data_IF_677008916195
#
_entry.id   IF_677008916195
#
_cell.length_a   1.000
_cell.length_b   1.000
_cell.length_c   1.000
_cell.angle_alpha   90.00
_cell.angle_beta   90.00
_cell.angle_gamma   90.00
#
_symmetry.space_group_name_H-M   'P 1'
#
loop_
_entity.id
_entity.type
_entity.pdbx_description
1 polymer ?
#
# COMPACT_ATOMS: atom_id res chain seq x y z
N UNK A 1 -8.13 24.69 -20.90
CA UNK A 1 -9.23 23.74 -21.11
C UNK A 1 -7.76 22.59 -21.05
N UNK A 2 -7.71 22.53 -22.10
CA UNK A 2 -6.84 20.44 -22.34
C UNK A 2 -6.03 20.32 -21.31
N UNK A 3 -5.09 21.27 -20.80
CA UNK A 3 -3.75 21.59 -19.60
C UNK A 3 -4.56 21.29 -18.24
N UNK A 4 -5.82 21.39 -18.07
CA UNK A 4 -6.21 21.62 -16.80
C UNK A 4 -7.20 20.70 -16.55
N UNK A 5 -7.72 19.93 -17.49
CA UNK A 5 -8.67 18.45 -17.53
C UNK A 5 -7.56 17.37 -17.65
N UNK A 6 -5.94 17.41 -18.31
CA UNK A 6 -4.73 16.61 -18.01
C UNK A 6 -4.61 16.58 -16.30
N UNK A 7 -4.26 18.01 -15.86
CA UNK A 7 -3.58 17.48 -14.76
C UNK A 7 -4.40 17.27 -13.45
N UNK A 8 -6.05 17.25 -14.20
CA UNK A 8 -7.25 16.75 -12.59
C UNK A 8 -6.94 15.23 -12.96
N UNK A 9 -6.80 14.63 -14.60
CA UNK A 9 -6.49 13.07 -14.26
C UNK A 9 -5.32 12.82 -13.97
N UNK A 10 -4.28 13.06 -14.17
CA UNK A 10 -2.85 12.67 -13.83
C UNK A 10 -2.71 12.71 -12.09
N UNK A 11 -3.61 13.91 -11.69
CA UNK A 11 -3.62 13.51 -10.14
C UNK A 11 -4.42 12.48 -9.65
N UNK A 12 -5.61 12.46 -10.23
CA UNK A 12 -6.05 11.63 -10.09
C UNK A 12 -5.75 9.86 -10.05
N UNK A 13 -4.94 9.82 -11.29
CA UNK A 13 -4.20 8.56 -11.12
C UNK A 13 -2.81 8.33 -10.63
N UNK A 14 -2.15 9.21 -10.02
CA UNK A 14 -1.17 9.56 -8.75
C UNK A 14 -1.69 8.93 -8.00
N UNK A 15 -3.10 9.67 -7.50
CA UNK A 15 -3.43 9.21 -5.87
C UNK A 15 -3.81 7.48 -6.20
N UNK A 16 -4.09 7.27 -7.50
CA UNK A 16 -5.03 5.82 -6.98
C UNK A 16 -3.60 4.73 -7.55
N UNK A 17 -2.18 5.20 -8.04
CA UNK A 17 -1.40 4.70 -7.73
C UNK A 17 -0.30 4.67 -6.40
N UNK A 18 -0.82 5.95 -5.85
CA UNK A 18 -0.23 5.72 -4.20
C UNK A 18 -1.11 4.88 -3.04
N UNK A 19 -2.62 4.83 -3.41
CA UNK A 19 -3.07 3.80 -2.75
C UNK A 19 -2.59 2.30 -2.95
N UNK A 20 -2.75 2.37 -4.07
CA UNK A 20 -1.76 0.66 -4.76
C UNK A 20 -1.11 0.42 -4.13
N UNK A 21 0.25 1.33 -3.68
CA UNK A 21 1.69 1.07 -3.56
C UNK A 21 0.97 0.82 -2.23
N UNK A 22 0.27 1.84 -1.34
CA UNK A 22 0.06 1.52 -0.01
C UNK A 22 -0.36 -0.06 0.33
N UNK A 23 -1.09 -0.34 -0.24
CA UNK A 23 -1.64 -1.14 -0.03
C UNK A 23 -1.22 -2.67 -0.79
N UNK A 24 -0.24 -2.27 -1.32
CA UNK A 24 0.75 -3.49 -2.10
C UNK A 24 1.29 -3.79 -0.61
N UNK A 25 2.47 -2.48 -0.65
CA UNK A 25 3.54 -2.51 0.71
C UNK A 25 2.91 -3.07 1.69
N UNK A 26 1.63 -2.98 2.38
CA UNK A 26 0.91 -3.35 3.55
C UNK A 26 0.73 -4.75 3.63
N UNK A 27 0.07 -5.25 2.59
CA UNK A 27 0.28 -6.71 2.38
C UNK A 27 1.57 -7.72 2.42
N UNK A 28 2.40 -7.40 1.61
CA UNK A 28 3.86 -7.28 0.82
C UNK A 28 4.34 -7.88 2.98
N UNK A 29 4.13 -6.64 4.18
CA UNK A 29 5.20 -6.66 4.94
C UNK A 29 4.25 -7.51 6.03
N UNK A 30 3.05 -7.64 5.79
CA UNK A 30 2.15 -8.56 6.67
C UNK A 30 2.69 -9.95 6.41
N UNK A 31 2.87 -10.51 4.91
CA UNK A 31 2.42 -11.66 4.66
C UNK A 31 4.12 -12.06 5.06
N UNK A 32 5.72 -11.24 4.91
CA UNK A 32 6.50 -11.62 5.24
C UNK A 32 6.52 -11.77 7.12
N UNK A 33 5.99 -11.00 7.93
CA UNK A 33 5.45 -10.83 9.00
C UNK A 33 4.81 -12.24 9.23
N UNK A 34 3.44 -12.26 9.13
CA UNK A 34 2.94 -13.69 9.24
C UNK A 34 3.79 -15.23 8.75
N UNK A 35 4.33 -15.00 7.60
CA UNK A 35 5.46 -16.24 7.29
C UNK A 35 6.57 -16.63 8.86
N UNK A 36 7.01 -15.18 8.94
CA UNK A 36 8.20 -15.26 10.20
C UNK A 36 7.57 -16.20 11.66
N UNK A 37 5.91 -15.60 11.91
CA UNK A 37 5.85 -16.18 13.02
C UNK A 37 5.24 -17.28 13.38
N UNK A 38 4.62 -17.65 11.82
CA UNK A 38 4.14 -19.22 11.71
C UNK A 38 5.56 -20.35 11.43
N UNK A 39 6.80 -19.38 11.42
CA UNK A 39 7.54 -20.54 11.16
C UNK A 39 7.76 -21.00 9.70
N UNK A 40 6.93 -20.11 8.85
CA UNK A 40 7.56 -20.88 7.28
C UNK A 40 9.03 -19.66 6.68
N UNK A 41 9.86 -20.57 7.28
CA UNK A 41 11.18 -20.02 6.60
C UNK A 41 11.77 -19.52 5.44
N UNK A 42 11.05 -19.93 4.22
CA UNK A 42 11.36 -20.07 3.14
C UNK A 42 11.30 -18.42 2.85
N UNK A 43 10.45 -17.83 2.94
CA UNK A 43 10.38 -16.38 2.87
C UNK A 43 11.73 -15.21 3.20
N UNK A 44 12.07 -15.77 4.32
CA UNK A 44 13.39 -15.09 4.64
C UNK A 44 14.89 -16.27 3.66
N UNK A 45 14.97 -15.94 2.01
CA UNK A 45 16.03 -16.20 1.84
C UNK A 45 17.40 -15.10 2.19
N UNK A 46 17.08 -15.75 3.67
CA UNK A 46 18.75 -14.89 3.80
C UNK A 46 19.49 -13.74 4.58
N UNK A 47 18.71 -13.15 5.42
CA UNK A 47 18.79 -12.11 6.55
C UNK A 47 18.34 -10.82 6.18
N UNK A 48 17.67 -10.14 7.42
CA UNK A 48 18.43 -10.17 8.69
C UNK A 48 17.72 -10.69 9.71
N UNK A 49 18.14 -10.27 10.65
CA UNK A 49 17.47 -11.23 11.91
C UNK A 49 16.60 -11.49 12.47
N UNK A 50 15.35 -11.93 13.09
CA UNK A 50 14.78 -11.95 13.80
C UNK A 50 13.82 -10.62 14.36
N UNK A 51 14.83 -9.91 15.04
CA UNK A 51 14.53 -8.58 15.41
C UNK A 51 14.33 -7.45 14.20
N UNK A 52 14.98 -7.72 13.43
CA UNK A 52 14.86 -6.87 11.92
C UNK A 52 13.47 -7.14 11.24
N UNK A 53 12.88 -8.46 11.38
CA UNK A 53 11.52 -8.55 10.71
C UNK A 53 10.09 -7.97 11.55
N UNK A 54 10.80 -7.79 12.62
CA UNK A 54 9.49 -7.05 13.19
C UNK A 54 9.77 -5.65 12.89
N UNK A 55 10.42 -4.90 12.39
CA UNK A 55 10.84 -3.54 11.67
C UNK A 55 9.80 -3.51 10.71
N UNK A 56 9.50 -4.63 10.11
CA UNK A 56 8.66 -4.40 8.95
C UNK A 56 7.20 -4.20 9.44
N UNK A 57 7.01 -4.11 11.11
CA UNK A 57 5.55 -3.60 11.12
C UNK A 57 5.39 -2.14 10.77
N UNK A 58 6.57 -1.53 11.09
CA UNK A 58 6.92 0.36 10.73
C UNK A 58 6.29 0.34 8.97
N UNK A 59 6.87 -0.49 8.25
CA UNK A 59 6.86 -0.07 6.78
C UNK A 59 4.75 -0.92 7.02
N UNK A 60 4.48 -1.70 7.73
CA UNK A 60 2.70 -2.00 7.38
C UNK A 60 2.42 -0.53 7.33
N UNK A 61 3.01 0.26 8.89
CA UNK A 61 2.09 0.96 9.64
C UNK A 61 2.16 2.51 8.65
N UNK A 62 3.60 2.60 8.34
CA UNK A 62 3.46 3.70 7.50
C UNK A 62 2.38 3.33 5.85
N UNK A 63 2.45 2.03 5.40
CA UNK A 63 1.39 1.95 4.34
C UNK A 63 0.02 1.98 4.44
N UNK A 64 -0.14 1.88 6.37
CA UNK A 64 -1.65 2.00 6.62
C UNK A 64 -1.97 3.98 6.44
N UNK A 65 -0.71 4.81 7.14
CA UNK A 65 -0.83 5.87 7.12
C UNK A 65 -0.91 6.47 6.10
N UNK A 66 -0.40 6.27 4.74
CA UNK A 66 -0.32 6.66 3.41
C UNK A 66 -1.51 6.69 3.00
N UNK A 67 -2.49 6.02 2.79
CA UNK A 67 -3.71 5.81 2.30
C UNK A 67 -4.25 6.90 2.18
N UNK A 68 -4.79 8.02 3.63
CA UNK A 68 -4.98 8.44 3.83
C UNK A 68 -4.93 9.60 3.07
N UNK A 69 -3.34 10.28 3.45
CA UNK A 69 -3.18 11.82 2.52
C UNK A 69 -3.13 11.31 0.98
N UNK A 70 -2.91 10.09 0.68
CA UNK A 70 -2.92 9.34 -0.94
C UNK A 70 -4.48 9.78 -1.71
N UNK A 71 -5.52 9.41 -0.88
CA UNK A 71 -6.67 10.02 -1.25
C UNK A 71 -7.17 11.34 -1.20
N UNK A 72 -6.89 11.96 -0.18
CA UNK A 72 -6.36 13.57 -0.20
C UNK A 72 -6.02 14.28 -1.44
N UNK A 73 -4.99 14.00 -1.62
CA UNK A 73 -4.68 14.42 -2.95
C UNK A 73 -5.01 14.21 -3.88
N UNK A 74 -5.78 12.74 -4.32
CA UNK A 74 -6.24 12.39 -5.06
C UNK A 74 -8.08 13.11 -5.21
N UNK A 75 -8.17 14.12 -4.20
CA UNK A 75 -9.39 14.09 -4.25
C UNK A 75 -9.93 15.55 -5.59
N UNK A 76 -10.24 15.17 -6.59
CA UNK A 76 -10.97 15.76 -7.32
C UNK A 76 -12.40 15.52 -8.32
N UNK A 77 -13.05 16.90 -8.52
CA UNK A 77 -14.31 16.45 -9.07
C UNK A 77 -13.90 16.29 -10.52
N UNK A 78 -14.15 14.85 -10.78
CA UNK A 78 -13.98 14.20 -12.23
C UNK A 78 -15.32 14.44 -12.01
N UNK A 79 -16.42 15.12 -13.08
CA UNK A 79 -17.96 14.20 -13.15
C UNK A 79 -17.51 12.54 -13.55
N UNK A 80 -18.27 11.52 -13.02
CA UNK A 80 -18.53 10.61 -12.80
C UNK A 80 -18.69 10.04 -13.92
N UNK A 81 -18.24 9.57 -14.59
CA UNK A 81 -18.52 9.55 -16.40
C UNK A 81 -18.85 7.76 -16.40
N UNK A 82 -18.29 7.13 -16.37
CA UNK A 82 -18.72 5.55 -15.98
C UNK A 82 -18.76 4.96 -14.66
N UNK A 83 -19.91 4.70 -14.28
CA UNK A 83 -19.77 3.71 -12.81
C UNK A 83 -18.78 4.24 -11.61
N UNK A 84 -19.08 3.73 -10.37
CA UNK A 84 -18.63 4.15 -9.12
C UNK A 84 -17.49 3.17 -9.08
N UNK A 85 -16.32 3.90 -9.13
CA UNK A 85 -14.80 2.69 -9.39
C UNK A 85 -14.84 1.60 -8.21
N UNK A 86 -15.57 1.66 -7.22
CA UNK A 86 -15.82 0.67 -6.32
C UNK A 86 -16.36 -0.46 -6.69
N UNK A 87 -17.07 -0.59 -8.02
CA UNK A 87 -17.84 -1.80 -8.23
C UNK A 87 -16.75 -2.10 -9.46
N UNK A 88 -16.00 -1.97 -10.02
CA UNK A 88 -14.52 -2.38 -10.58
C UNK A 88 -14.08 -3.19 -9.39
N UNK A 89 -13.82 -2.54 -8.52
CA UNK A 89 -12.92 -3.07 -7.73
C UNK A 89 -13.58 -4.20 -6.84
N UNK A 90 -14.99 -4.54 -6.87
CA UNK A 90 -15.43 -5.65 -6.75
C UNK A 90 -15.12 -7.08 -7.74
N UNK A 91 -15.52 -6.33 -8.85
CA UNK A 91 -15.29 -6.95 -9.89
C UNK A 91 -13.75 -8.08 -10.16
N UNK A 92 -12.93 -7.26 -9.82
CA UNK A 92 -11.20 -7.40 -9.76
C UNK A 92 -11.14 -8.00 -8.55
N UNK A 93 -11.52 -7.71 -6.91
CA UNK A 93 -11.56 -8.80 -6.69
C UNK A 93 -11.98 -10.58 -6.72
N UNK A 94 -13.65 -10.05 -7.06
CA UNK A 94 -14.16 -11.51 -7.49
C UNK A 94 -13.34 -12.42 -8.19
N UNK A 95 -12.75 -11.69 -9.91
CA UNK A 95 -12.18 -12.09 -10.49
C UNK A 95 -10.89 -13.31 -9.78
N UNK A 96 -10.07 -12.43 -9.07
CA UNK A 96 -8.80 -12.75 -8.08
C UNK A 96 -9.27 -14.26 -7.17
N UNK A 97 -10.34 -14.06 -7.08
CA UNK A 97 -10.97 -15.12 -6.25
C UNK A 97 -11.19 -16.41 -6.84
N UNK A 98 -11.79 -16.64 -8.30
CA UNK A 98 -12.08 -17.00 -9.08
C UNK A 98 -10.63 -17.87 -9.44
N UNK A 99 -9.66 -17.03 -10.14
CA UNK A 99 -8.37 -17.25 -10.51
C UNK A 99 -7.85 -17.96 -9.28
N UNK A 100 -7.68 -17.40 -8.06
CA UNK A 100 -7.24 -18.02 -7.02
C UNK A 100 -7.70 -19.33 -6.69
N UNK A 101 -9.09 -20.07 -6.51
CA UNK A 101 -9.84 -21.09 -6.61
C UNK A 101 -9.09 -22.06 -7.43
N UNK A 102 -8.68 -21.44 -9.15
CA UNK A 102 -8.88 -22.22 -10.05
C UNK A 102 -7.61 -22.89 -9.89
N UNK A 103 -6.40 -22.03 -9.76
CA UNK A 103 -4.80 -22.10 -9.57
C UNK A 103 -4.95 -23.00 -7.93
N UNK A 104 -5.47 -23.25 -7.09
CA UNK A 104 -5.27 -23.99 -6.01
C UNK A 104 -5.87 -25.08 -6.42
N UNK A 105 -6.68 -25.62 -7.10
CA UNK A 105 -7.60 -26.74 -7.99
C UNK A 105 -6.26 -27.52 -9.18
N UNK A 106 -5.36 -26.19 -10.05
CA UNK A 106 -4.55 -26.76 -11.16
C UNK A 106 -3.16 -27.22 -10.24
N UNK A 107 -2.88 -26.28 -9.39
CA UNK A 107 -1.31 -26.17 -8.54
C UNK A 107 -1.75 -26.25 -7.32
N UNK A 108 -2.21 -26.81 -6.38
CA UNK A 108 -2.06 -26.77 -5.32
C UNK A 108 -0.77 -26.78 -4.57
N UNK A 109 0.23 -26.72 -4.96
CA UNK A 109 1.50 -26.56 -4.27
C UNK A 109 2.28 -25.33 -4.55
N UNK A 110 1.56 -24.50 -5.50
CA UNK A 110 1.94 -23.13 -6.28
C UNK A 110 1.08 -21.82 -5.32
N UNK A 111 1.61 -20.83 -4.53
CA UNK A 111 0.84 -19.91 -4.46
C UNK A 111 0.92 -18.96 -5.45
N UNK A 112 -0.08 -18.36 -6.09
CA UNK A 112 -0.10 -17.62 -7.26
C UNK A 112 0.03 -15.92 -6.16
N UNK A 113 1.42 -15.56 -6.34
CA UNK A 113 1.36 -14.35 -6.13
C UNK A 113 1.61 -13.12 -6.91
N UNK A 114 1.20 -13.28 -8.48
CA UNK A 114 0.65 -12.79 -9.31
C UNK A 114 -0.80 -12.50 -9.28
N UNK A 115 -1.74 -13.34 -8.71
CA UNK A 115 -3.19 -12.91 -8.59
C UNK A 115 -3.67 -11.90 -7.80
N UNK A 116 -2.31 -11.74 -6.63
CA UNK A 116 -2.47 -10.99 -5.93
C UNK A 116 -2.79 -9.11 -6.33
N UNK A 117 -1.97 -9.28 -7.53
CA UNK A 117 -2.15 -7.30 -8.05
C UNK A 117 -3.88 -7.26 -8.22
N UNK A 118 -4.30 -8.43 -8.64
CA UNK A 118 -6.38 -8.13 -8.92
C UNK A 118 -6.59 -7.95 -7.41
N UNK A 119 -6.62 -8.54 -6.66
CA UNK A 119 -7.08 -8.14 -5.04
C UNK A 119 -6.42 -6.51 -4.41
N UNK A 120 -4.97 -6.75 -4.83
CA UNK A 120 -4.48 -5.24 -3.96
C UNK A 120 -5.28 -3.86 -5.54
N UNK A 121 -5.44 -3.94 -6.37
CA UNK A 121 -5.78 -2.98 -7.49
C UNK A 121 -7.36 -3.10 -6.93
N UNK A 122 -8.09 -4.62 -6.56
CA UNK A 122 -9.23 -4.00 -6.34
C UNK A 122 -9.38 -3.35 -4.90
N UNK A 123 -8.91 -3.84 -3.65
CA UNK A 123 -8.50 -2.89 -2.70
C UNK A 123 -8.96 -1.69 -2.76
N UNK A 124 -7.48 -1.19 -3.67
CA UNK A 124 -7.36 0.83 -4.33
C UNK A 124 -8.92 1.35 -4.80
N UNK A 125 -9.30 0.30 -5.67
CA UNK A 125 -10.30 1.03 -6.04
C UNK A 125 -12.08 1.22 -4.96
N UNK A 126 -11.77 0.32 -4.23
CA UNK A 126 -12.94 0.18 -3.08
C UNK A 126 -12.48 1.45 -1.82
N UNK A 127 -11.14 1.82 -1.52
CA UNK A 127 -10.63 2.44 -0.66
C UNK A 127 -10.70 3.96 -1.30
N UNK A 128 -10.42 4.02 -2.57
CA UNK A 128 -10.59 5.57 -2.93
C UNK A 128 -12.14 5.81 -2.81
N UNK A 129 -12.88 5.05 -3.32
CA UNK A 129 -14.52 5.34 -3.34
C UNK A 129 -15.64 4.63 -1.80
N UNK A 130 -14.78 4.92 -0.90
CA UNK A 130 -15.30 3.96 0.11
C UNK A 130 -16.62 4.63 0.69
N UNK A 131 -16.45 6.17 0.64
CA UNK A 131 -17.77 6.92 1.12
C UNK A 131 -18.76 6.47 0.43
N UNK A 132 -19.04 6.45 -0.78
CA UNK A 132 -19.93 5.89 -1.89
C UNK A 132 -20.43 4.81 -1.86
N UNK A 133 -19.64 4.00 -0.89
CA UNK A 133 -20.51 2.40 -0.84
C UNK A 133 -21.53 2.38 -0.27
N UNK A 134 -21.62 3.22 0.97
CA UNK A 134 -22.61 3.31 1.85
C UNK A 134 -22.70 4.78 2.42
N UNK A 135 -23.66 5.04 3.39
CA UNK A 135 -24.08 6.05 4.17
C UNK A 135 -23.87 6.01 5.58
N UNK A 136 -23.63 4.67 5.79
CA UNK A 136 -23.27 4.15 7.03
C UNK A 136 -21.87 4.30 7.33
N UNK A 137 -21.05 3.87 6.36
CA UNK A 137 -19.58 3.72 5.75
C UNK A 137 -18.88 5.51 5.94
N UNK A 138 -20.21 6.16 4.78
CA UNK A 138 -19.36 7.96 4.87
C UNK A 138 -19.37 8.03 6.69
N UNK A 139 -20.45 7.98 7.41
CA UNK A 139 -20.47 8.37 8.85
C UNK A 139 -19.34 8.07 9.77
N UNK A 140 -18.93 6.77 9.67
CA UNK A 140 -17.92 6.09 9.96
C UNK A 140 -16.57 6.48 9.68
N UNK A 141 -16.01 6.94 8.42
CA UNK A 141 -15.08 8.17 7.89
C UNK A 141 -15.19 9.70 8.56
N UNK A 142 -16.36 9.49 8.48
CA UNK A 142 -16.31 11.21 9.19
C UNK A 142 -16.36 11.35 10.61
N UNK A 143 -16.28 10.44 11.74
CA UNK A 143 -16.25 10.09 12.57
C UNK A 143 -14.75 10.20 13.37
N UNK A 144 -14.14 9.05 12.41
CA UNK A 144 -12.81 8.54 12.51
C UNK A 144 -11.79 10.07 12.10
N UNK A 145 -12.51 10.43 10.96
CA UNK A 145 -11.82 11.77 10.29
C UNK A 145 -11.79 13.12 11.96
N UNK A 146 -13.01 12.79 12.31
CA UNK A 146 -13.00 14.12 13.73
C UNK A 146 -12.01 13.47 14.83
N UNK A 147 -11.89 12.38 15.10
CA UNK A 147 -10.91 11.71 15.81
C UNK A 147 -9.76 12.21 15.78
N UNK A 148 -9.12 12.05 14.56
CA UNK A 148 -8.01 12.54 13.96
C UNK A 148 -7.46 13.54 13.75
N UNK A 149 -8.36 14.65 13.46
CA UNK A 149 -8.02 15.64 13.70
C UNK A 149 -7.35 17.05 15.14
N UNK A 150 -8.54 16.04 16.03
CA UNK A 150 -8.05 16.07 17.24
C UNK A 150 -6.39 15.25 17.85
N UNK A 151 -5.84 14.57 17.18
CA UNK A 151 -4.87 14.34 17.54
C UNK A 151 -3.99 14.26 16.33
N UNK A 152 -4.25 15.05 15.72
CA UNK A 152 -3.93 15.09 14.21
C UNK A 152 -1.74 15.31 14.30
N UNK A 153 -1.60 16.06 15.57
CA UNK A 153 -0.29 16.22 15.79
C UNK A 153 0.52 14.48 16.18
N UNK A 154 0.06 13.97 16.95
CA UNK A 154 0.58 12.63 17.37
C UNK A 154 0.64 11.45 16.24
N UNK A 155 -0.56 11.16 15.55
CA UNK A 155 -0.61 11.08 14.50
C UNK A 155 0.58 11.31 13.27
N UNK A 156 0.67 12.55 13.28
CA UNK A 156 2.46 13.02 12.40
C UNK A 156 3.31 12.97 12.73
N UNK A 157 3.68 12.39 14.11
CA UNK A 157 4.80 12.35 15.23
C UNK A 157 5.16 10.48 14.94
N UNK A 158 3.77 9.88 14.84
CA UNK A 158 3.92 8.17 14.73
C UNK A 158 3.58 8.50 13.17
N UNK A 159 3.64 8.77 12.03
CA UNK A 159 3.55 8.37 10.80
C UNK A 159 4.89 8.75 10.26
N UNK A 160 5.96 9.81 11.02
CA UNK A 160 7.40 10.57 10.65
C UNK A 160 8.37 9.28 11.45
N UNK A 161 8.21 8.82 12.51
CA UNK A 161 8.67 7.49 13.64
C UNK A 161 8.85 6.39 12.01
N UNK A 162 7.51 6.27 12.35
CA UNK A 162 7.23 4.90 11.12
C UNK A 162 7.93 5.12 9.86
N UNK A 163 7.90 6.25 9.39
CA UNK A 163 8.50 6.45 7.94
C UNK A 163 9.93 6.27 7.95
N UNK A 164 10.75 7.06 8.92
CA UNK A 164 11.79 6.86 9.59
C UNK A 164 12.63 5.26 9.78
N UNK A 165 11.73 4.45 10.36
CA UNK A 165 12.12 3.17 10.55
C UNK A 165 11.49 2.15 9.21
N UNK A 166 10.68 2.86 8.27
CA UNK A 166 10.77 2.04 7.23
C UNK A 166 12.03 2.61 6.55
N UNK A 167 12.43 3.51 6.19
CA UNK A 167 13.66 4.28 5.31
C UNK A 167 14.58 3.02 6.07
N UNK A 168 14.83 3.33 7.15
CA UNK A 168 15.73 2.24 7.57
C UNK A 168 15.90 0.74 7.18
N UNK A 169 14.68 0.60 7.34
CA UNK A 169 14.28 -1.16 6.76
C UNK A 169 14.29 -1.28 5.29
N UNK A 170 13.91 -0.26 4.34
CA UNK A 170 13.86 -0.47 2.91
C UNK A 170 15.64 -0.15 2.20
N UNK A 171 16.23 0.62 3.06
CA UNK A 171 17.59 0.22 2.71
C UNK A 171 18.18 -0.99 3.53
N UNK A 172 17.98 -1.47 4.50
CA UNK A 172 18.90 -2.90 4.70
C UNK A 172 18.12 -3.58 3.94
N UNK A 173 17.19 -3.86 3.42
CA UNK A 173 16.72 -4.84 2.18
C UNK A 173 17.36 -4.48 0.72
N UNK A 174 17.44 -3.56 0.56
CA UNK A 174 18.27 -2.76 -0.69
C UNK A 174 19.81 -3.24 -0.44
N UNK A 175 20.50 -3.05 0.50
CA UNK A 175 21.63 -3.53 0.61
C UNK A 175 22.03 -4.86 0.74
N UNK A 176 21.51 -5.42 1.51
CA UNK A 176 21.15 -7.13 1.47
C UNK A 176 21.29 -7.64 -0.02
N UNK A 177 20.23 -7.28 -0.55
CA UNK A 177 20.12 -7.52 -2.64
C UNK A 177 21.08 -7.02 -3.39
N UNK A 178 21.63 -6.07 -3.01
CA UNK A 178 22.97 -5.98 -3.59
C UNK A 178 24.22 -6.81 -3.56
N UNK A 179 24.48 -6.93 -1.60
CA UNK A 179 25.85 -7.63 -1.43
C UNK A 179 25.75 -8.90 -1.99
N UNK A 180 24.65 -9.73 -2.17
CA UNK A 180 23.90 -10.99 -2.15
C UNK A 180 24.01 -11.42 -3.98
N UNK A 181 24.23 -10.06 -4.53
CA UNK A 181 23.70 -10.61 -6.09
C UNK A 181 22.66 -11.43 -6.34
N UNK A 182 21.37 -11.21 -6.06
CA UNK A 182 20.10 -11.57 -5.72
C UNK A 182 19.32 -10.85 -7.18
N UNK A 183 19.78 -9.92 -8.08
CA UNK A 183 19.78 -8.84 -8.75
C UNK A 183 20.17 -9.91 -10.26
N UNK A 184 21.26 -10.44 -9.80
CA UNK A 184 21.91 -10.77 -11.42
C UNK A 184 21.50 -12.28 -11.39
N UNK A 185 20.90 -13.46 -10.72
CA UNK A 185 20.35 -14.68 -10.67
C UNK A 185 19.28 -14.28 -11.77
N UNK A 186 19.27 -15.23 -12.78
CA UNK A 186 18.55 -15.64 -14.23
C UNK A 186 17.30 -16.14 -13.70
N UNK A 187 17.13 -16.45 -12.90
CA UNK A 187 15.90 -16.87 -12.30
C UNK A 187 14.73 -15.39 -11.83
N UNK A 188 13.38 -16.22 -12.35
CA UNK A 188 12.14 -15.00 -12.03
C UNK A 188 12.35 -14.69 -10.78
N UNK A 189 12.77 -14.96 -10.09
CA UNK A 189 12.99 -14.59 -8.53
C UNK A 189 13.73 -13.02 -8.64
N UNK A 190 14.62 -12.57 -9.20
CA UNK A 190 14.95 -11.19 -9.34
C UNK A 190 14.10 -10.13 -9.34
N UNK A 191 12.76 -10.72 -9.91
CA UNK A 191 11.55 -9.35 -10.43
C UNK A 191 10.80 -9.63 -8.87
N UNK A 192 10.89 -10.96 -8.46
CA UNK A 192 10.11 -10.96 -7.00
C UNK A 192 10.46 -10.14 -6.01
N UNK A 193 11.67 -9.55 -6.20
CA UNK A 193 12.45 -9.08 -4.88
C UNK A 193 12.62 -7.77 -5.42
N UNK A 194 13.09 -7.45 -6.45
CA UNK A 194 12.31 -5.96 -6.58
C UNK A 194 11.06 -5.10 -6.62
N UNK A 195 10.37 -5.79 -7.11
CA UNK A 195 8.90 -5.39 -6.59
C UNK A 195 8.57 -4.79 -5.27
N UNK A 196 9.45 -5.24 -4.15
CA UNK A 196 8.85 -5.29 -2.87
C UNK A 196 9.61 -3.70 -2.54
N UNK A 197 10.80 -4.14 -2.91
CA UNK A 197 12.04 -2.77 -2.74
C UNK A 197 11.51 -1.82 -3.29
N UNK A 198 11.11 -1.24 -4.73
CA UNK A 198 10.27 0.07 -4.76
C UNK A 198 8.82 0.15 -4.57
N UNK A 199 8.00 -0.58 -4.12
CA UNK A 199 7.18 -0.25 -3.30
C UNK A 199 7.45 0.45 -1.96
N UNK A 200 8.17 -0.46 -1.22
CA UNK A 200 8.86 0.19 0.26
C UNK A 200 9.39 1.41 -0.03
N UNK A 201 10.45 1.53 -0.97
CA UNK A 201 10.65 2.76 -1.31
C UNK A 201 9.70 3.67 -2.00
N UNK A 202 8.83 3.75 -3.17
CA UNK A 202 7.74 4.64 -2.60
C UNK A 202 6.89 4.99 -1.55
N UNK A 203 6.49 3.64 -0.65
CA UNK A 203 6.00 4.09 0.51
C UNK A 203 6.60 5.23 1.75
N UNK A 204 7.84 4.74 1.45
CA UNK A 204 8.75 5.46 2.17
C UNK A 204 8.54 7.05 2.32
N UNK A 205 9.47 7.34 0.23
CA UNK A 205 9.67 8.78 0.29
C UNK A 205 8.06 9.36 0.47
N UNK A 206 6.90 8.37 0.17
CA UNK A 206 5.58 9.54 0.22
C UNK A 206 5.55 9.58 1.49
N UNK A 207 5.63 8.78 2.41
CA UNK A 207 5.12 9.29 4.25
C UNK A 207 5.75 10.50 4.05
N UNK A 208 7.45 10.51 4.03
CA UNK A 208 8.04 11.15 4.64
C UNK A 208 7.76 12.97 4.07
N UNK A 209 7.10 12.68 2.81
CA UNK A 209 6.78 14.06 2.01
C UNK A 209 5.49 14.61 2.48
N UNK A 210 4.25 13.41 3.21
CA UNK A 210 3.12 13.73 4.05
C UNK A 210 3.55 14.52 4.75
N UNK A 211 4.59 13.81 5.64
CA UNK A 211 5.30 14.47 6.82
C UNK A 211 5.58 15.90 7.05
N UNK A 212 6.55 16.10 6.00
CA UNK A 212 7.04 17.75 5.31
C UNK A 212 6.22 18.64 5.14
N UNK A 213 5.00 18.18 4.58
CA UNK A 213 3.67 19.21 4.59
C UNK A 213 3.08 19.07 5.44
N UNK A 214 3.16 18.67 7.02
CA UNK A 214 2.12 18.55 7.83
C UNK A 214 0.73 17.78 7.63
N UNK A 215 0.56 17.20 6.66
CA UNK A 215 -1.01 16.98 5.95
C UNK A 215 -2.00 16.99 7.11
N UNK A 216 -1.54 15.88 7.92
CA UNK A 216 -2.38 15.77 9.67
C UNK A 216 -2.81 16.61 10.10
N UNK A 217 -1.93 17.79 9.96
CA UNK A 217 -2.76 18.90 11.34
C UNK A 217 -2.95 19.56 10.11
N UNK A 218 -2.82 19.94 9.15
CA UNK A 218 -3.36 21.21 8.07
C UNK A 218 -4.47 20.65 7.67
N UNK A 219 -4.91 19.07 7.17
CA UNK A 219 -6.23 19.09 6.73
C UNK A 219 -7.12 18.49 7.68
N UNK A 220 -7.05 18.21 8.68
CA UNK A 220 -8.14 18.03 9.56
C UNK A 220 -8.01 19.07 10.77
N UNK A 221 -8.03 19.95 11.34
CA UNK A 221 -7.78 20.85 11.82
C UNK A 221 -8.87 22.18 11.11
N UNK A 222 -9.52 21.69 10.18
CA UNK A 222 -10.43 22.52 9.96
C UNK A 222 -11.80 22.30 10.50
#
# INVERSE_FOLDING_TARGET
>A
MLREDLRIVIRKALSLTLIFNSVTSLFFSLSVLFGVYVGFSYLLIHGPHPIDALLLFFVALTSMLNIVPARIFGRVNIKRILFHHYVYGFLSIAAYLVFAALHSIAFPQIFPFHSSLLLYWGLTLIIDDAPDISPKLTRLINFIGEKIGRIGGAIQAIHLISDLVSAYVTLQISLHIFKTNLLTSVAFSGITYLLPIISFSVTTIYGLKVCREAVWIKRFRM
#
